data_IF_799834573050
#
_entry.id   IF_799834573050
#
_cell.length_a   1.000
_cell.length_b   1.000
_cell.length_c   1.000
_cell.angle_alpha   90.00
_cell.angle_beta   90.00
_cell.angle_gamma   90.00
#
_symmetry.space_group_name_H-M   'P 1'
#
loop_
_entity.id
_entity.type
_entity.pdbx_description
1 polymer ?
#
# COMPACT_ATOMS: atom_id res chain seq x y z
N UNK A 1 -1.35 5.94 33.69
CA UNK A 1 -1.62 5.74 32.95
C UNK A 1 -2.49 5.64 31.97
N UNK A 2 -3.42 5.85 31.58
CA UNK A 2 -4.77 5.58 30.90
C UNK A 2 -4.76 4.74 29.72
N UNK A 3 -5.60 3.61 29.71
CA UNK A 3 -5.49 2.89 28.19
C UNK A 3 -5.43 3.88 26.97
N UNK A 4 -5.83 5.34 26.85
CA UNK A 4 -5.91 6.34 25.67
C UNK A 4 -4.31 6.80 25.71
N UNK A 5 -3.97 7.12 26.81
CA UNK A 5 -2.35 7.41 26.52
C UNK A 5 -1.42 6.10 26.55
N UNK A 6 -1.93 4.79 26.70
CA UNK A 6 -0.80 3.67 26.57
C UNK A 6 -1.09 3.38 24.72
N UNK A 7 -2.09 4.00 24.06
CA UNK A 7 -2.55 3.09 22.73
C UNK A 7 -1.61 4.42 21.77
N UNK A 8 -1.23 5.78 22.55
CA UNK A 8 -1.20 7.24 21.54
C UNK A 8 0.49 6.67 21.96
N UNK A 9 0.90 6.06 22.81
CA UNK A 9 2.58 5.62 23.28
C UNK A 9 3.01 4.43 21.99
N UNK A 10 1.95 3.85 21.58
CA UNK A 10 2.16 2.79 20.75
C UNK A 10 1.86 2.71 19.02
N UNK A 11 1.32 4.25 19.06
CA UNK A 11 0.96 4.45 17.57
C UNK A 11 1.92 4.65 16.49
N UNK A 12 3.12 4.94 16.58
CA UNK A 12 4.47 5.05 15.88
C UNK A 12 4.73 2.76 15.57
N UNK A 13 4.67 2.32 16.70
CA UNK A 13 4.93 0.76 16.52
C UNK A 13 3.85 -0.05 15.63
N UNK A 14 2.28 0.54 15.97
CA UNK A 14 1.06 0.09 15.58
C UNK A 14 1.00 0.07 14.01
N UNK A 15 1.13 1.74 13.65
CA UNK A 15 1.79 2.07 12.13
C UNK A 15 2.72 1.43 11.56
N UNK A 16 3.74 1.57 12.23
CA UNK A 16 5.06 -0.22 11.40
C UNK A 16 4.16 -0.76 10.98
N UNK A 17 3.31 -1.72 11.74
CA UNK A 17 3.14 -3.17 11.77
C UNK A 17 2.23 -3.06 10.39
N UNK A 18 1.08 -1.85 10.53
CA UNK A 18 0.32 -1.89 9.44
C UNK A 18 0.38 -1.72 8.01
N UNK A 19 2.02 -0.85 8.15
CA UNK A 19 2.57 -0.47 6.99
C UNK A 19 3.11 -1.45 6.32
N UNK A 20 3.93 -2.78 7.24
CA UNK A 20 4.60 -3.88 7.06
C UNK A 20 3.01 -4.75 5.89
N UNK A 21 1.90 -5.08 6.73
CA UNK A 21 1.11 -6.15 6.39
C UNK A 21 0.80 -5.86 5.37
N UNK A 22 -0.12 -4.40 5.39
CA UNK A 22 -0.48 -3.72 3.73
C UNK A 22 0.45 -3.73 2.50
N UNK A 23 1.63 -3.41 2.91
CA UNK A 23 2.87 -3.06 1.88
C UNK A 23 2.81 -4.97 1.42
N UNK A 24 2.97 -6.09 2.10
CA UNK A 24 3.07 -7.02 2.07
C UNK A 24 2.19 -7.37 1.22
N UNK A 25 0.88 -7.45 1.62
CA UNK A 25 -0.66 -7.84 0.68
C UNK A 25 -0.57 -6.97 -0.40
N UNK A 26 -0.26 -5.75 -0.85
CA UNK A 26 0.02 -5.20 -1.94
C UNK A 26 1.21 -6.03 -2.96
N UNK A 27 1.98 -6.31 -2.40
CA UNK A 27 3.25 -7.11 -3.15
C UNK A 27 2.43 -8.20 -3.37
N UNK A 28 1.55 -9.37 -2.73
CA UNK A 28 1.20 -10.18 -2.97
C UNK A 28 -0.12 -10.25 -4.17
N UNK A 29 -0.55 -9.16 -4.35
CA UNK A 29 -1.77 -8.53 -5.84
C UNK A 29 -0.87 -8.12 -6.56
N UNK A 30 0.34 -7.94 -6.58
CA UNK A 30 1.56 -7.88 -7.45
C UNK A 30 2.08 -8.85 -7.94
N UNK A 31 2.24 -9.78 -7.14
CA UNK A 31 2.71 -11.36 -7.33
C UNK A 31 1.86 -12.12 -8.02
N UNK A 32 0.80 -11.90 -8.21
CA UNK A 32 -0.83 -12.72 -8.55
C UNK A 32 -0.78 -12.02 -10.11
N UNK A 33 -0.45 -10.87 -10.25
CA UNK A 33 -0.61 -10.40 -11.41
C UNK A 33 0.96 -10.87 -12.54
N UNK A 34 2.33 -10.23 -11.92
CA UNK A 34 3.36 -10.49 -12.25
C UNK A 34 3.83 -12.54 -12.97
N UNK A 35 3.53 -13.32 -11.90
CA UNK A 35 4.01 -14.10 -11.47
C UNK A 35 2.76 -15.55 -11.42
N UNK A 36 1.75 -14.74 -11.78
CA UNK A 36 0.80 -15.82 -11.63
C UNK A 36 0.15 -16.40 -10.21
N UNK A 37 1.62 -15.85 -8.99
CA UNK A 37 0.93 -16.57 -7.75
C UNK A 37 -0.72 -16.77 -7.25
N UNK A 38 -0.92 -17.16 -6.10
CA UNK A 38 -2.05 -17.50 -5.40
C UNK A 38 -3.18 -17.52 -6.40
N UNK A 39 -3.34 -18.29 -7.46
CA UNK A 39 -4.09 -18.68 -8.23
C UNK A 39 -4.12 -17.18 -9.72
N UNK A 40 -3.18 -16.47 -9.44
CA UNK A 40 -3.05 -15.37 -10.62
C UNK A 40 -3.98 -14.88 -11.32
N UNK A 41 -3.98 -14.27 -12.10
CA UNK A 41 -4.96 -13.40 -12.74
C UNK A 41 -5.80 -14.27 -13.61
N UNK A 42 -7.32 -13.66 -13.44
CA UNK A 42 -8.48 -14.54 -14.31
C UNK A 42 -8.08 -14.61 -16.24
N UNK A 43 -8.81 -15.41 -16.67
CA UNK A 43 -8.71 -15.53 -18.03
C UNK A 43 -9.46 -14.09 -18.54
N UNK A 44 -9.08 -13.74 -19.53
CA UNK A 44 -8.76 -12.68 -20.40
C UNK A 44 -8.95 -11.04 -19.27
N UNK A 45 -7.82 -10.59 -18.56
CA UNK A 45 -7.06 -9.87 -17.68
C UNK A 45 -6.49 -8.81 -19.00
N UNK A 46 -7.16 -7.43 -18.82
CA UNK A 46 -6.33 -6.67 -19.82
C UNK A 46 -4.90 -6.79 -19.53
N UNK A 47 -4.17 -7.17 -20.73
CA UNK A 47 -2.46 -7.02 -20.47
C UNK A 47 -1.80 -5.98 -19.51
N UNK A 48 -2.41 -4.52 -20.27
CA UNK A 48 -2.02 -3.37 -19.46
C UNK A 48 -2.09 -3.24 -17.85
N UNK A 49 -2.84 -4.07 -17.28
CA UNK A 49 -3.01 -4.24 -15.95
C UNK A 49 -2.08 -5.26 -15.16
N UNK A 50 -1.17 -6.16 -16.01
CA UNK A 50 -0.19 -7.08 -15.28
C UNK A 50 1.00 -5.96 -15.77
N UNK A 51 1.24 -5.74 -17.09
CA UNK A 51 2.46 -4.91 -17.23
C UNK A 51 2.25 -3.16 -16.21
N UNK A 52 1.36 -2.61 -15.97
CA UNK A 52 1.34 -1.39 -14.99
C UNK A 52 1.41 -1.30 -13.53
N UNK A 53 0.22 -2.21 -13.08
CA UNK A 53 -0.47 -2.56 -12.06
C UNK A 53 0.47 -3.21 -11.05
N UNK A 54 0.81 -4.46 -12.02
CA UNK A 54 1.78 -5.46 -11.34
C UNK A 54 2.89 -5.12 -10.77
N UNK A 55 3.93 -4.24 -11.50
CA UNK A 55 5.54 -3.80 -11.47
C UNK A 55 4.99 -2.76 -9.61
N UNK A 56 3.75 -2.32 -10.00
CA UNK A 56 3.81 -1.32 -8.81
C UNK A 56 3.41 -1.21 -7.49
N UNK A 57 2.54 -2.76 -7.49
CA UNK A 57 2.21 -3.35 -6.46
C UNK A 57 3.40 -4.03 -5.78
N UNK A 58 3.69 -5.24 -6.72
CA UNK A 58 4.96 -6.04 -6.19
C UNK A 58 5.59 -5.05 -5.72
N UNK A 59 6.82 -4.05 -6.45
CA UNK A 59 7.98 -3.61 -5.83
C UNK A 59 7.27 -2.47 -4.93
N UNK A 60 6.14 -1.75 -5.12
CA UNK A 60 5.50 -0.87 -4.62
C UNK A 60 5.58 -1.17 -2.82
N UNK A 61 4.81 -2.33 -3.06
CA UNK A 61 4.31 -3.31 -1.91
C UNK A 61 5.32 -3.68 -0.74
N UNK A 62 6.93 -3.85 -1.58
CA UNK A 62 8.02 -4.20 -0.94
C UNK A 62 8.67 -2.81 -0.43
N UNK A 63 8.61 -1.91 -1.01
CA UNK A 63 9.38 -0.66 -0.74
C UNK A 63 8.45 0.33 0.37
N UNK A 64 7.40 -0.45 0.43
CA UNK A 64 6.13 0.24 1.91
C UNK A 64 6.46 -0.82 2.59
N UNK A 65 6.41 -2.18 2.76
CA UNK A 65 6.59 -2.99 3.58
C UNK A 65 7.89 -2.70 4.36
N UNK A 66 9.01 -2.54 3.75
CA UNK A 66 10.80 -2.11 3.88
C UNK A 66 10.93 -0.71 5.00
N UNK A 67 9.64 0.34 4.46
CA UNK A 67 10.07 0.96 4.31
C UNK A 67 11.29 2.28 3.81
N UNK A 68 11.16 1.86 3.03
CA UNK A 68 11.76 2.28 1.76
C UNK A 68 11.63 3.49 1.26
N UNK A 69 11.56 4.66 0.88
CA UNK A 69 10.91 5.75 0.09
C UNK A 69 9.72 5.96 0.24
N UNK A 70 9.47 5.66 1.33
CA UNK A 70 7.86 5.00 1.97
C UNK A 70 6.92 6.23 1.31
N UNK A 71 7.21 7.51 1.53
CA UNK A 71 6.30 8.51 0.82
C UNK A 71 6.05 8.82 -0.12
N UNK A 72 6.86 8.31 -1.42
CA UNK A 72 6.91 8.36 -2.79
C UNK A 72 6.60 6.95 -3.22
N UNK A 73 6.75 6.16 -2.84
CA UNK A 73 6.03 4.31 -2.63
C UNK A 73 4.40 4.36 -2.72
N UNK A 74 4.08 4.98 -1.50
CA UNK A 74 2.54 4.82 -1.09
C UNK A 74 2.00 5.76 -1.90
N UNK A 75 2.60 7.00 -2.58
CA UNK A 75 1.93 7.85 -3.09
C UNK A 75 1.14 7.18 -4.22
N UNK A 76 2.52 6.88 -4.56
CA UNK A 76 2.37 6.26 -6.27
C UNK A 76 1.32 5.18 -6.08
N UNK A 77 1.41 4.25 -4.94
CA UNK A 77 0.25 3.18 -4.84
C UNK A 77 -1.17 3.70 -4.56
N UNK A 78 -1.62 4.92 -3.71
CA UNK A 78 -2.55 5.35 -3.54
C UNK A 78 -3.03 5.81 -4.77
N UNK A 79 -2.71 6.49 -5.74
CA UNK A 79 -2.95 7.23 -7.18
C UNK A 79 -3.12 6.25 -8.18
N UNK A 80 -2.72 4.60 -7.97
CA UNK A 80 -3.00 3.49 -8.76
C UNK A 80 -3.66 3.00 -8.14
N UNK A 81 -3.87 2.54 -7.31
CA UNK A 81 -5.51 2.48 -6.78
C UNK A 81 -6.57 2.99 -6.67
N UNK A 82 -6.65 4.75 -6.79
CA UNK A 82 -7.43 5.34 -7.06
C UNK A 82 -8.01 5.30 -8.61
N UNK A 83 -7.09 4.57 -9.23
CA UNK A 83 -7.00 4.29 -11.03
C UNK A 83 -8.01 3.31 -11.03
N UNK A 84 -7.90 2.00 -9.91
CA UNK A 84 -8.17 1.05 -10.25
C UNK A 84 -9.66 1.03 -9.41
N UNK A 85 -10.15 1.61 -8.81
CA UNK A 85 -11.39 1.79 -7.98
C UNK A 85 -12.41 2.62 -9.17
N UNK A 86 -11.70 3.75 -9.77
CA UNK A 86 -13.00 4.29 -10.53
C UNK A 86 -12.93 3.90 -11.98
N UNK A 87 -11.73 3.21 -12.85
CA UNK A 87 -11.66 2.57 -13.71
C UNK A 87 -11.92 0.96 -13.73
N UNK A 88 -11.89 0.44 -12.54
CA UNK A 88 -12.11 -1.08 -12.42
C UNK A 88 -12.94 -1.29 -11.97
N UNK A 89 -13.63 -0.78 -10.89
CA UNK A 89 -14.94 -1.37 -10.02
C UNK A 89 -16.24 0.07 -10.75
N UNK A 90 -16.14 1.42 -10.20
CA UNK A 90 -16.92 2.49 -10.43
C UNK A 90 -18.22 2.00 -10.96
N UNK A 91 -17.57 1.33 -12.73
CA UNK A 91 -18.85 0.77 -13.69
C UNK A 91 -19.57 -0.15 -12.68
N UNK A 92 -19.60 -0.89 -11.92
CA UNK A 92 -20.73 -1.74 -10.70
C UNK A 92 -21.29 -1.27 -10.05
N UNK A 93 -21.61 0.04 -10.11
CA UNK A 93 -22.08 1.31 -8.99
C UNK A 93 -20.94 2.13 -8.71
N UNK A 94 -21.56 2.96 -7.32
CA UNK A 94 -20.65 4.02 -6.70
C UNK A 94 -20.08 3.64 -5.32
N UNK A 95 -20.72 2.56 -4.88
CA UNK A 95 -20.18 2.30 -3.54
C UNK A 95 -19.70 0.99 -3.74
N UNK A 96 -18.56 0.88 -2.26
CA UNK A 96 -17.38 -0.28 -2.81
C UNK A 96 -18.25 -1.71 -2.13
N UNK A 97 -19.43 -1.52 -1.39
CA UNK A 97 -20.07 -2.56 -0.87
C UNK A 97 -21.18 -3.02 -2.64
N UNK A 98 -21.20 -2.54 -3.17
CA UNK A 98 -21.78 -2.69 -4.55
C UNK A 98 -20.96 -3.10 -5.92
N UNK A 99 -19.85 -2.68 -5.66
CA UNK A 99 -18.87 -2.51 -6.55
C UNK A 99 -17.65 -3.39 -6.54
N UNK A 100 -17.48 -4.04 -5.44
CA UNK A 100 -16.54 -5.02 -4.59
C UNK A 100 -15.37 -4.33 -4.86
N UNK A 101 -15.38 -3.08 -4.68
CA UNK A 101 -14.37 -2.00 -4.96
C UNK A 101 -13.69 -1.79 -3.14
N UNK A 102 -14.16 -2.51 -2.65
CA UNK A 102 -13.51 -2.23 -0.83
C UNK A 102 -12.12 -2.21 -0.75
N UNK A 103 -11.25 -2.98 -1.11
CA UNK A 103 -9.94 -2.79 -1.21
C UNK A 103 -8.95 -2.09 -2.25
N UNK A 104 -9.59 -1.68 -3.33
CA UNK A 104 -9.14 -0.53 -3.66
C UNK A 104 -8.55 1.19 -3.26
N UNK A 105 -10.17 1.03 -2.68
CA UNK A 105 -10.61 2.33 -1.79
C UNK A 105 -9.86 1.87 -0.53
N UNK A 106 -9.90 1.27 0.36
CA UNK A 106 -9.10 1.33 1.52
C UNK A 106 -7.62 1.41 1.52
N UNK A 107 -6.75 0.70 0.18
CA UNK A 107 -5.39 0.88 -0.25
C UNK A 107 -5.36 2.19 -0.72
N UNK A 108 -5.81 2.65 -1.12
CA UNK A 108 -5.83 4.08 -1.79
C UNK A 108 -5.64 5.53 -0.95
N UNK A 109 -6.37 5.20 0.34
CA UNK A 109 -6.55 5.93 1.39
C UNK A 109 -5.77 5.55 2.17
N UNK A 110 -5.51 4.83 2.41
CA UNK A 110 -4.29 4.26 3.55
C UNK A 110 -3.06 4.43 3.10
N UNK A 111 -2.87 4.19 1.53
CA UNK A 111 -1.32 4.73 1.53
C UNK A 111 -1.16 5.83 1.05
N UNK A 112 -2.34 6.79 1.00
CA UNK A 112 -2.25 8.43 1.10
C UNK A 112 -2.32 8.99 2.42
N UNK A 113 -2.55 8.20 3.87
CA UNK A 113 -2.28 8.55 4.93
C UNK A 113 -0.77 8.14 5.71
N UNK A 114 -0.65 7.17 4.58
CA UNK A 114 0.99 6.51 4.63
C UNK A 114 2.15 8.03 4.29
N UNK A 115 1.96 8.66 2.63
CA UNK A 115 2.31 9.20 2.38
C UNK A 115 2.60 10.51 2.87
N UNK A 116 1.18 10.82 3.91
CA UNK A 116 1.07 12.49 4.10
C UNK A 116 1.87 12.00 5.85
N UNK A 117 1.39 11.05 6.47
CA UNK A 117 1.86 11.27 8.01
C UNK A 117 3.18 10.75 8.02
N UNK A 118 3.88 9.62 6.72
CA UNK A 118 5.30 9.31 6.65
C UNK A 118 5.83 7.62 7.44
N UNK A 119 6.74 6.84 7.88
CA UNK A 119 6.75 5.69 7.91
C UNK A 119 6.73 5.12 8.96
N UNK A 120 6.45 5.36 10.28
CA UNK A 120 6.20 4.90 11.43
C UNK A 120 7.58 4.18 11.72
N UNK A 121 7.46 3.37 12.84
CA UNK A 121 8.44 2.78 13.34
C UNK A 121 9.20 1.74 12.78
N UNK A 122 9.99 1.10 12.19
CA UNK A 122 11.42 -0.03 11.93
C UNK A 122 11.41 0.47 10.62
N UNK A 123 11.25 1.90 9.83
CA UNK A 123 11.26 1.71 7.94
C UNK A 123 12.51 2.54 8.40
N UNK A 124 13.36 1.68 7.15
CA UNK A 124 14.74 1.77 6.98
C UNK A 124 15.05 3.35 6.62
N UNK A 125 13.71 4.06 5.86
CA UNK A 125 13.87 5.80 5.73
C UNK A 125 14.12 6.34 7.28
N UNK A 126 14.74 5.78 8.17
CA UNK A 126 14.80 6.14 9.98
C UNK A 126 16.42 6.24 9.55
N UNK A 127 17.45 5.00 8.97
CA UNK A 127 18.80 4.68 9.18
C UNK A 127 18.74 5.92 8.10
N UNK A 128 18.46 6.34 6.91
CA UNK A 128 18.88 7.33 6.28
C UNK A 128 18.88 8.99 6.67
N UNK A 129 17.80 8.88 7.44
CA UNK A 129 17.48 10.51 8.32
C UNK A 129 19.45 10.88 9.10
N UNK A 130 18.95 9.59 9.84
CA UNK A 130 19.96 9.82 11.08
C UNK A 130 21.69 9.69 10.29
N UNK A 131 21.84 9.34 8.97
CA UNK A 131 23.33 9.81 8.37
C UNK A 131 23.25 11.02 7.85
N UNK A 132 22.71 11.81 7.09
CA UNK A 132 22.68 12.76 6.89
C UNK A 132 22.32 14.11 7.97
N UNK A 133 22.01 13.52 9.02
CA UNK A 133 22.56 14.35 10.31
C UNK A 133 23.77 14.58 11.37
N UNK A 134 24.25 13.08 10.72
CA UNK A 134 25.76 12.83 11.54
C UNK A 134 26.85 13.05 10.71
N UNK A 135 26.90 13.36 9.32
CA UNK A 135 28.03 14.06 8.58
C UNK A 135 27.64 15.59 8.00
#
# INVERSE_FOLDING_TARGET
MSAVEWFRAQAPRILGITRILAGVMFACYGAMKLFGAFGGMPPGAPRWIVLTAGPIEFFGGILIAIGLFTRSAAFLASGLMAAAYFKGHAAGGFWPIQNHGDLPILFCWFFLYIAAQGPGAWALDLLRRRRVVAG
#
